data_IF_889593302962
#
_entry.id   IF_889593302962
#
_cell.length_a   1.000
_cell.length_b   1.000
_cell.length_c   1.000
_cell.angle_alpha   90.00
_cell.angle_beta   90.00
_cell.angle_gamma   90.00
#
_symmetry.space_group_name_H-M   'P 1'
#
loop_
_entity.id
_entity.type
_entity.pdbx_description
1 polymer ?
#
# COMPACT_ATOMS: atom_id res chain seq x y z
N UNK A 1 -30.90 9.90 -30.09
CA UNK A 1 -30.33 8.96 -29.41
C UNK A 1 -29.95 9.03 -28.02
N UNK A 2 -31.26 8.26 -27.32
CA UNK A 2 -31.10 8.21 -25.69
C UNK A 2 -29.98 7.21 -25.63
N UNK A 3 -28.21 7.52 -25.32
CA UNK A 3 -27.49 6.90 -24.69
C UNK A 3 -28.40 6.03 -23.17
N UNK A 4 -28.63 4.31 -23.62
CA UNK A 4 -28.55 3.80 -22.41
C UNK A 4 -27.50 4.19 -21.41
N UNK A 5 -28.32 4.43 -20.61
CA UNK A 5 -27.37 4.48 -19.23
C UNK A 5 -26.89 3.18 -18.67
N UNK A 6 -25.68 2.70 -19.44
CA UNK A 6 -25.10 1.37 -18.20
C UNK A 6 -25.47 1.42 -17.19
N UNK A 7 -26.32 0.37 -16.45
CA UNK A 7 -26.87 0.32 -14.87
C UNK A 7 -25.78 -0.30 -14.41
N UNK A 8 -25.56 1.23 -12.95
CA UNK A 8 -24.06 1.03 -12.40
C UNK A 8 -23.50 -0.67 -12.03
N UNK A 9 -22.28 -1.00 -12.24
CA UNK A 9 -21.70 -1.94 -11.65
C UNK A 9 -21.99 -2.09 -10.06
N UNK A 10 -22.17 -3.27 -9.74
CA UNK A 10 -21.63 -3.64 -8.17
C UNK A 10 -20.87 -4.58 -7.85
N UNK A 11 -19.71 -4.67 -6.62
CA UNK A 11 -19.77 -5.41 -6.32
C UNK A 11 -19.97 -7.24 -6.31
N UNK A 12 -19.61 -8.16 -6.91
CA UNK A 12 -20.08 -9.51 -7.02
C UNK A 12 -20.62 -9.89 -5.53
N UNK A 13 -19.71 -9.65 -4.48
CA UNK A 13 -19.94 -10.51 -3.58
C UNK A 13 -18.70 -9.57 -1.91
N UNK A 14 -19.43 -9.90 -0.59
CA UNK A 14 -18.70 -9.18 0.54
C UNK A 14 -17.12 -9.46 0.43
N UNK A 15 -16.57 -10.73 -0.06
CA UNK A 15 -15.17 -10.96 -0.20
C UNK A 15 -14.90 -9.87 -1.57
N UNK A 16 -15.41 -9.99 -2.03
CA UNK A 16 -15.50 -8.93 -3.51
C UNK A 16 -14.89 -7.44 -3.04
N UNK A 17 -15.42 -7.13 -2.03
CA UNK A 17 -15.73 -5.89 -1.44
C UNK A 17 -14.57 -5.38 -0.42
N UNK A 18 -14.67 -6.88 0.43
CA UNK A 18 -13.36 -7.05 1.34
C UNK A 18 -11.63 -6.77 0.13
N UNK A 19 -11.66 -7.51 -0.42
CA UNK A 19 -10.65 -8.14 -1.23
C UNK A 19 -9.98 -6.48 -2.11
N UNK A 20 -10.94 -5.69 -2.66
CA UNK A 20 -11.16 -4.62 -3.26
C UNK A 20 -10.42 -3.43 -2.28
N UNK A 21 -11.15 -3.25 -1.40
CA UNK A 21 -11.18 -2.09 -0.33
C UNK A 21 -9.96 -2.70 0.69
N UNK A 22 -9.39 -3.63 0.78
CA UNK A 22 -8.55 -4.21 1.30
C UNK A 22 -7.04 -3.89 0.55
N UNK A 23 -7.40 -4.13 -0.67
CA UNK A 23 -6.36 -4.29 -1.68
C UNK A 23 -6.11 -2.66 -2.55
N UNK A 24 -6.91 -1.62 -1.66
CA UNK A 24 -6.62 -0.17 -1.68
C UNK A 24 -5.72 0.24 -0.72
N UNK A 25 -6.06 -0.32 0.45
CA UNK A 25 -4.59 -0.24 1.75
C UNK A 25 -3.82 -0.73 1.60
N UNK A 26 -4.06 -2.28 1.21
CA UNK A 26 -2.98 -2.71 1.20
C UNK A 26 -2.17 -2.78 -0.29
N UNK A 27 -0.85 -2.17 -0.11
CA UNK A 27 0.07 -2.07 -1.89
C UNK A 27 1.34 -1.20 -1.01
N UNK A 28 1.88 -0.23 -1.42
CA UNK A 28 3.24 0.36 -1.27
C UNK A 28 2.96 1.07 -0.27
N UNK A 29 1.72 1.06 -0.04
CA UNK A 29 1.63 1.88 1.86
C UNK A 29 2.05 1.55 2.87
N UNK A 30 1.50 -0.33 2.43
CA UNK A 30 2.07 -1.02 3.62
C UNK A 30 3.59 -1.55 3.60
N UNK A 31 3.98 -1.84 2.43
CA UNK A 31 5.14 -2.79 2.24
C UNK A 31 6.18 -1.76 1.57
N UNK A 32 6.12 -0.64 1.12
CA UNK A 32 6.86 0.27 1.19
C UNK A 32 7.04 1.13 1.94
N UNK A 33 6.19 2.29 2.10
CA UNK A 33 6.03 3.37 2.43
C UNK A 33 5.79 3.10 4.52
N UNK A 34 5.26 2.06 5.13
CA UNK A 34 4.93 1.89 6.26
C UNK A 34 6.75 1.88 7.03
N UNK A 35 7.66 0.63 6.79
CA UNK A 35 8.95 -0.01 7.19
C UNK A 35 9.58 1.35 7.15
N UNK A 36 9.91 2.47 5.86
CA UNK A 36 10.17 3.72 5.61
C UNK A 36 10.44 4.18 6.64
N UNK A 37 9.21 5.09 7.14
CA UNK A 37 8.53 5.84 8.10
C UNK A 37 8.88 5.37 9.15
N UNK A 38 8.58 3.72 9.51
CA UNK A 38 8.98 3.75 10.85
C UNK A 38 10.40 3.16 11.18
N UNK A 39 11.35 3.52 9.99
CA UNK A 39 12.22 3.41 10.47
C UNK A 39 13.19 4.92 10.38
N UNK A 40 12.61 5.70 9.66
CA UNK A 40 13.07 6.89 9.91
C UNK A 40 12.36 7.79 11.71
N UNK A 41 11.54 7.01 12.19
CA UNK A 41 10.68 8.20 12.97
C UNK A 41 10.73 6.97 14.28
N UNK A 42 11.91 6.03 14.61
CA UNK A 42 12.57 5.42 15.92
C UNK A 42 11.72 4.07 15.95
N UNK A 43 11.44 3.62 15.25
CA UNK A 43 10.87 2.14 15.16
C UNK A 43 9.68 2.10 15.85
N UNK A 44 9.79 0.88 16.84
CA UNK A 44 9.02 0.37 17.70
C UNK A 44 7.77 1.31 18.14
N UNK A 45 8.36 2.84 18.76
CA UNK A 45 7.61 3.53 19.33
C UNK A 45 6.51 4.45 18.27
N UNK A 46 6.95 4.73 17.36
CA UNK A 46 6.06 5.11 16.32
C UNK A 46 5.15 4.35 16.05
N UNK A 47 5.35 3.08 15.78
CA UNK A 47 4.60 2.01 15.38
C UNK A 47 3.64 1.62 16.58
N UNK A 48 3.45 1.74 17.80
CA UNK A 48 2.55 2.01 18.71
C UNK A 48 1.36 3.12 18.65
N UNK A 49 2.05 4.43 18.19
CA UNK A 49 1.73 5.32 18.08
C UNK A 49 0.39 5.43 16.51
N UNK A 50 1.16 4.99 15.79
CA UNK A 50 0.31 4.18 14.41
C UNK A 50 -0.88 3.42 14.31
N UNK A 51 -0.56 2.36 15.42
CA UNK A 51 -1.60 1.25 15.36
C UNK A 51 -2.65 1.92 16.43
N UNK A 52 -2.67 2.89 17.38
CA UNK A 52 -3.22 3.76 18.09
C UNK A 52 -4.24 4.66 17.39
N UNK A 53 -3.49 5.04 16.39
CA UNK A 53 -4.69 5.63 15.50
C UNK A 53 -5.73 5.26 14.61
N UNK A 54 -4.57 4.28 13.77
CA UNK A 54 -5.43 2.82 13.62
C UNK A 54 -6.51 2.46 13.61
N UNK A 55 -6.53 2.02 15.22
CA UNK A 55 -7.54 1.36 16.09
C UNK A 55 -8.63 2.56 16.40
N UNK A 56 -8.18 3.92 16.57
CA UNK A 56 -9.32 4.94 17.13
C UNK A 56 -9.95 5.80 16.16
N UNK A 57 -9.23 5.88 14.93
CA UNK A 57 -9.62 6.76 14.21
C UNK A 57 -10.10 5.53 12.61
N UNK A 58 -9.19 4.86 12.44
CA UNK A 58 -9.60 3.86 11.25
C UNK A 58 -10.99 3.68 10.93
N UNK A 59 -11.47 2.50 11.96
CA UNK A 59 -12.80 1.89 11.71
C UNK A 59 -13.54 3.08 11.74
N UNK A 60 -13.70 4.42 12.82
CA UNK A 60 -14.68 5.32 12.63
C UNK A 60 -15.43 5.86 10.87
N UNK A 61 -13.44 6.39 10.85
CA UNK A 61 -13.56 7.05 9.54
C UNK A 61 -13.97 6.58 8.51
N UNK A 62 -13.70 5.07 8.16
CA UNK A 62 -13.68 4.57 7.05
C UNK A 62 -15.46 4.05 7.16
N UNK A 63 -15.99 3.77 8.21
CA UNK A 63 -17.52 3.57 8.20
C UNK A 63 -18.40 4.91 7.32
N UNK A 64 -17.59 5.80 7.84
CA UNK A 64 -18.11 7.30 7.31
C UNK A 64 -17.61 7.29 5.95
N UNK A 65 -16.78 7.10 5.33
CA UNK A 65 -16.79 7.33 3.66
C UNK A 65 -17.61 6.33 2.96
N UNK A 66 -17.78 5.02 3.95
CA UNK A 66 -18.56 4.21 3.09
C UNK A 66 -20.11 4.53 3.56
N UNK A 67 -20.78 5.43 4.01
CA UNK A 67 -22.15 5.56 4.44
C UNK A 67 -22.23 6.24 3.65
N UNK A 68 -21.01 7.22 2.81
CA UNK A 68 -21.13 8.68 2.54
C UNK A 68 -21.16 7.82 0.62
N UNK A 69 -20.52 7.41 0.14
CA UNK A 69 -20.17 6.57 -0.97
C UNK A 69 -21.16 5.72 -1.32
N UNK A 70 -22.00 4.88 -0.33
CA UNK A 70 -22.93 4.29 -0.57
C UNK A 70 -24.47 4.66 -0.88
N UNK A 71 -24.15 5.86 0.06
CA UNK A 71 -25.51 6.40 0.25
C UNK A 71 -25.99 7.43 -1.26
N UNK A 72 -24.68 7.68 -1.98
CA UNK A 72 -24.72 8.52 -2.82
C UNK A 72 -24.66 7.84 -4.26
N UNK A 73 -24.13 6.83 -4.20
CA UNK A 73 -24.14 6.00 -5.71
C UNK A 73 -23.02 6.66 -6.41
N UNK A 74 -22.45 7.63 -6.43
CA UNK A 74 -21.66 8.56 -7.38
C UNK A 74 -20.21 8.54 -6.49
N UNK A 75 -19.24 8.94 -7.40
CA UNK A 75 -17.97 9.38 -7.43
C UNK A 75 -17.60 10.59 -5.93
N UNK A 76 -16.38 10.70 -5.43
CA UNK A 76 -15.93 11.24 -4.09
C UNK A 76 -16.24 13.09 -4.39
N UNK A 77 -16.11 13.29 -6.13
CA UNK A 77 -16.34 14.79 -6.74
C UNK A 77 -17.93 14.95 -6.10
N UNK A 78 -18.66 13.94 -6.90
CA UNK A 78 -20.12 14.37 -6.53
C UNK A 78 -20.91 14.09 -5.60
N UNK A 79 -20.56 12.93 -4.54
CA UNK A 79 -20.78 12.47 -3.53
C UNK A 79 -21.59 13.76 -2.72
N UNK A 80 -20.69 14.41 -2.18
CA UNK A 80 -21.81 15.66 -1.23
C UNK A 80 -22.52 16.23 -1.99
N UNK A 81 -22.21 17.34 -3.15
CA UNK A 81 -23.54 18.13 -3.69
C UNK A 81 -24.30 17.35 -4.08
N UNK A 82 -24.37 15.69 -4.06
CA UNK A 82 -25.77 14.54 -4.72
C UNK A 82 -26.55 14.83 -2.64
N UNK A 83 -25.66 14.38 -1.80
CA UNK A 83 -26.74 14.23 -0.22
C UNK A 83 -27.02 15.27 0.08
N UNK A 84 -26.01 16.47 0.29
CA UNK A 84 -26.75 17.83 0.65
C UNK A 84 -26.57 19.04 -0.35
N UNK A 85 -27.87 19.55 -0.60
CA UNK A 85 -28.45 20.20 -1.52
C UNK A 85 -27.91 21.79 -1.49
N UNK A 86 -27.03 22.13 -0.11
CA UNK A 86 -26.32 23.23 0.39
C UNK A 86 -25.17 23.70 -0.67
N UNK A 87 -25.16 24.50 -1.49
CA UNK A 87 -24.05 24.68 -2.47
C UNK A 87 -22.80 24.65 -2.23
N UNK A 88 -22.35 24.95 -0.20
CA UNK A 88 -21.48 25.16 0.38
C UNK A 88 -20.96 23.89 0.68
N UNK A 89 -21.54 23.07 0.47
CA UNK A 89 -20.98 21.48 0.53
C UNK A 89 -20.54 20.73 -0.54
N UNK A 90 -21.04 20.91 -1.77
CA UNK A 90 -19.91 20.19 -2.84
C UNK A 90 -18.65 20.64 -3.27
N UNK A 91 -18.20 21.58 -2.73
CA UNK A 91 -16.52 21.77 -2.29
C UNK A 91 -16.68 21.00 -1.92
N UNK A 92 -16.70 20.06 -0.73
CA UNK A 92 -16.04 19.53 -0.09
C UNK A 92 -15.20 17.81 -1.21
N UNK A 93 -16.14 17.70 -2.13
CA UNK A 93 -15.68 16.39 -3.16
C UNK A 93 -14.62 17.12 -3.91
N UNK A 94 -13.94 18.61 -4.41
CA UNK A 94 -13.18 18.98 -4.51
C UNK A 94 -11.76 18.51 -3.74
N UNK A 95 -11.67 18.53 -2.16
CA UNK A 95 -10.44 18.00 -1.81
C UNK A 95 -10.00 16.44 -1.61
N UNK A 96 -10.63 15.91 -1.65
CA UNK A 96 -10.36 14.42 -1.51
C UNK A 96 -9.47 14.05 -3.19
N UNK A 97 -10.33 14.94 -4.05
CA UNK A 97 -10.36 14.87 -5.53
C UNK A 97 -8.57 15.42 -5.94
N UNK A 98 -8.52 16.36 -5.54
CA UNK A 98 -6.94 16.91 -5.54
C UNK A 98 -6.05 16.15 -4.37
N UNK A 99 -6.32 15.47 -3.43
CA UNK A 99 -5.49 14.92 -2.66
C UNK A 99 -5.42 14.03 -3.36
N UNK A 100 -5.76 12.67 -4.06
CA UNK A 100 -6.06 11.68 -4.48
C UNK A 100 -5.12 12.07 -6.06
N UNK A 101 -4.75 12.86 -6.42
CA UNK A 101 -4.51 13.81 -7.79
C UNK A 101 -2.35 13.58 -7.79
N UNK A 102 -2.41 14.51 -6.25
CA UNK A 102 -1.26 14.60 -5.75
C UNK A 102 -0.59 13.78 -5.44
N UNK A 103 -1.31 12.15 -4.76
CA UNK A 103 -1.09 11.17 -4.19
C UNK A 103 -0.72 10.31 -5.31
N UNK A 104 -1.20 10.26 -6.66
CA UNK A 104 -0.87 9.36 -7.57
C UNK A 104 0.69 9.74 -8.59
N UNK A 105 0.67 11.39 -8.07
CA UNK A 105 1.54 11.95 -9.40
C UNK A 105 2.99 11.21 -8.78
N UNK A 106 3.12 11.14 -7.06
CA UNK A 106 4.91 10.30 -6.70
C UNK A 106 4.32 8.69 -6.44
N UNK A 107 3.06 8.72 -6.27
CA UNK A 107 2.56 6.86 -5.89
C UNK A 107 3.25 6.17 -7.65
N UNK A 108 2.99 6.72 -8.40
CA UNK A 108 2.82 6.25 -10.19
C UNK A 108 4.79 6.03 -10.19
N UNK A 109 5.47 7.11 -9.26
CA UNK A 109 6.15 7.00 -9.70
C UNK A 109 7.41 6.14 -9.55
N UNK A 110 7.01 5.55 -7.43
CA UNK A 110 7.04 4.64 -6.70
C UNK A 110 6.82 3.00 -7.29
N UNK A 111 5.89 3.26 -7.97
CA UNK A 111 5.11 2.48 -8.69
C UNK A 111 5.81 1.74 -10.04
N UNK A 112 6.32 2.45 -10.28
CA UNK A 112 7.32 2.64 -11.96
C UNK A 112 8.69 2.02 -11.16
N UNK A 113 9.37 1.86 -9.73
CA UNK A 113 10.29 1.32 -9.50
C UNK A 113 9.85 -0.35 -9.47
N UNK A 114 8.26 -0.91 -8.81
CA UNK A 114 8.37 -1.90 -8.96
C UNK A 114 8.31 -2.65 -10.38
N UNK A 115 8.17 -2.04 -11.42
CA UNK A 115 8.74 -2.65 -12.60
C UNK A 115 9.78 -2.94 -13.02
N UNK A 116 10.77 -1.73 -12.62
CA UNK A 116 12.42 -2.05 -13.05
C UNK A 116 12.65 -2.99 -12.33
N UNK A 117 12.19 -3.36 -10.66
CA UNK A 117 12.66 -4.47 -9.83
C UNK A 117 12.11 -6.11 -10.60
N UNK A 118 10.78 -6.03 -11.30
CA UNK A 118 10.22 -6.70 -11.70
C UNK A 118 10.93 -6.98 -12.78
N UNK A 119 11.99 -6.66 -13.54
CA UNK A 119 12.40 -6.45 -15.35
C UNK A 119 13.66 -7.18 -14.78
N UNK A 120 14.51 -6.55 -13.84
CA UNK A 120 15.78 -6.86 -13.51
C UNK A 120 15.38 -8.19 -12.70
N UNK A 121 14.49 -8.88 -11.93
CA UNK A 121 14.08 -10.34 -11.24
C UNK A 121 14.32 -11.51 -12.59
N UNK A 122 13.90 -10.62 -13.68
CA UNK A 122 13.13 -11.47 -15.15
C UNK A 122 14.63 -12.20 -15.75
N UNK A 123 15.59 -11.03 -15.80
CA UNK A 123 16.70 -10.83 -16.62
C UNK A 123 18.19 -11.62 -15.67
N UNK A 124 18.31 -10.74 -14.54
CA UNK A 124 19.96 -11.04 -14.44
C UNK A 124 19.31 -11.75 -12.52
N UNK A 125 18.36 -11.66 -12.50
CA UNK A 125 17.55 -12.94 -11.20
C UNK A 125 18.73 -12.43 -9.62
N UNK A 126 19.01 -11.05 -10.03
CA UNK A 126 20.04 -9.73 -8.76
C UNK A 126 21.19 -10.60 -8.75
N UNK A 127 21.66 -12.13 -9.22
CA UNK A 127 23.00 -12.93 -9.45
C UNK A 127 24.22 -12.92 -8.08
N UNK A 128 23.38 -13.00 -7.34
CA UNK A 128 23.80 -13.32 -5.96
C UNK A 128 24.71 -11.94 -5.44
N UNK A 129 24.40 -10.77 -5.61
CA UNK A 129 24.83 -9.23 -5.45
C UNK A 129 25.10 -8.96 -4.34
N UNK A 130 25.83 -8.43 -3.76
CA UNK A 130 26.30 -7.98 -2.25
C UNK A 130 25.04 -6.66 -1.63
N UNK A 131 24.71 -6.74 -1.19
CA UNK A 131 23.97 -5.51 -0.44
C UNK A 131 24.27 -3.96 -1.01
N UNK A 132 25.90 -3.45 -1.27
CA UNK A 132 26.53 -2.98 -1.36
C UNK A 132 26.36 -2.41 -3.17
N UNK A 133 26.41 -3.48 -3.53
CA UNK A 133 25.67 -3.22 -5.43
C UNK A 133 24.53 -3.33 -5.70
N UNK A 134 23.93 -4.15 -4.42
CA UNK A 134 22.24 -3.75 -4.80
C UNK A 134 21.64 -2.26 -4.69
N UNK A 135 22.23 -1.35 -3.46
CA UNK A 135 22.02 0.02 -3.42
C UNK A 135 22.40 0.58 -4.23
N UNK A 136 23.51 0.51 -5.20
CA UNK A 136 24.09 1.21 -5.77
C UNK A 136 23.42 1.09 -6.87
N UNK A 137 23.24 -0.34 -7.31
CA UNK A 137 21.78 -0.11 -8.77
C UNK A 137 20.79 0.75 -8.59
N UNK A 138 20.05 0.70 -7.46
CA UNK A 138 19.37 1.04 -6.97
C UNK A 138 19.41 2.95 -6.74
N UNK A 139 20.81 3.55 -6.75
CA UNK A 139 20.72 4.92 -6.64
C UNK A 139 21.03 5.36 -8.17
N UNK A 140 21.79 4.29 -8.92
CA UNK A 140 21.88 4.76 -9.92
C UNK A 140 20.49 4.81 -10.80
N UNK A 141 19.72 3.78 -10.71
CA UNK A 141 18.53 3.88 -11.02
C UNK A 141 17.41 4.88 -11.29
N UNK A 142 17.67 5.27 -9.65
CA UNK A 142 16.42 6.21 -9.04
C UNK A 142 16.82 7.49 -9.37
N UNK A 143 18.24 7.81 -9.71
CA UNK A 143 18.85 9.52 -10.03
C UNK A 143 18.97 9.47 -11.21
N UNK A 144 18.72 8.15 -12.37
CA UNK A 144 18.62 8.49 -13.57
C UNK A 144 17.73 9.26 -14.20
N UNK A 145 17.84 10.17 -15.25
CA UNK A 145 16.52 11.21 -15.53
C UNK A 145 15.27 10.12 -16.78
N UNK A 146 16.01 9.30 -17.22
CA UNK A 146 15.15 8.52 -18.08
C UNK A 146 14.13 7.13 -17.76
N UNK A 147 14.84 6.30 -17.22
CA UNK A 147 13.94 5.56 -17.15
C UNK A 147 12.84 5.25 -15.49
N UNK A 148 13.31 6.17 -14.81
CA UNK A 148 11.89 5.75 -13.82
C UNK A 148 11.04 6.42 -14.07
N UNK A 149 11.11 7.57 -15.33
CA UNK A 149 10.28 7.77 -16.11
C UNK A 149 9.15 7.32 -17.33
N UNK A 150 10.60 6.47 -17.98
CA UNK A 150 9.70 5.37 -18.71
C UNK A 150 8.57 4.51 -17.93
N UNK A 151 9.32 4.18 -16.85
CA UNK A 151 8.33 2.84 -15.77
C UNK A 151 7.37 3.64 -15.28
N UNK A 152 7.72 4.70 -14.98
CA UNK A 152 5.98 5.80 -14.24
C UNK A 152 5.02 5.75 -15.81
N UNK A 153 5.73 5.73 -16.83
CA UNK A 153 4.37 6.03 -18.07
C UNK A 153 4.10 4.90 -18.19
N UNK A 154 4.80 3.35 -18.08
CA UNK A 154 4.24 1.86 -18.02
C UNK A 154 3.33 1.88 -17.21
N UNK A 155 3.44 2.13 -15.87
CA UNK A 155 3.02 1.86 -14.66
C UNK A 155 1.55 2.51 -14.70
N UNK A 156 1.39 3.83 -15.80
CA UNK A 156 0.19 4.37 -15.73
C UNK A 156 -0.66 3.92 -16.92
N UNK A 157 0.08 3.36 -17.81
CA UNK A 157 -0.86 2.82 -18.85
C UNK A 157 -1.65 1.36 -18.16
N UNK A 158 -0.69 0.93 -17.85
CA UNK A 158 -1.28 -0.57 -17.02
C UNK A 158 -2.36 -0.57 -16.21
N UNK A 159 -1.98 1.07 -15.22
CA UNK A 159 -3.37 1.66 -14.14
C UNK A 159 -4.28 1.90 -15.10
N UNK A 160 -4.65 2.63 -16.24
CA UNK A 160 -5.82 3.05 -16.90
C UNK A 160 -6.41 2.25 -17.93
N UNK A 161 -5.20 0.76 -18.10
CA UNK A 161 -5.94 -0.58 -18.87
C UNK A 161 -6.66 -1.21 -17.69
N UNK A 162 -6.46 -1.31 -16.50
CA UNK A 162 -7.08 -1.79 -15.04
C UNK A 162 -8.61 -0.65 -15.15
N UNK A 163 -8.45 0.24 -15.16
CA UNK A 163 -9.44 1.17 -15.08
C UNK A 163 -10.69 1.13 -16.20
N UNK A 164 -10.27 1.21 -17.58
CA UNK A 164 -10.71 1.01 -18.43
C UNK A 164 -11.66 -0.35 -18.29
N UNK A 165 -11.12 -1.45 -18.29
CA UNK A 165 -11.62 -2.77 -17.64
C UNK A 165 -12.82 -3.02 -16.89
N UNK A 166 -12.90 -1.87 -15.97
CA UNK A 166 -14.12 -1.63 -14.99
C UNK A 166 -14.01 -2.18 -13.73
N UNK A 167 -15.05 -2.11 -12.87
CA UNK A 167 -14.90 -2.51 -11.37
C UNK A 167 -14.99 -3.91 -11.62
N UNK A 168 -15.74 -4.72 -12.29
CA UNK A 168 -15.83 -6.02 -12.14
C UNK A 168 -14.71 -6.89 -12.57
N UNK A 169 -14.48 -6.53 -13.77
CA UNK A 169 -13.62 -7.34 -14.82
C UNK A 169 -12.07 -7.01 -14.60
N UNK A 170 -12.29 -5.59 -14.15
CA UNK A 170 -10.64 -4.89 -13.88
C UNK A 170 -10.38 -5.25 -12.01
N UNK A 171 -10.76 -4.29 -11.28
CA UNK A 171 -10.39 -3.95 -10.05
C UNK A 171 -11.15 -5.39 -9.40
N UNK A 172 -12.19 -5.64 -8.86
CA UNK A 172 -12.46 -6.76 -8.37
C UNK A 172 -11.87 -8.41 -8.99
N UNK A 173 -11.43 -8.88 -9.78
CA UNK A 173 -11.10 -9.73 -10.88
C UNK A 173 -9.36 -10.24 -10.00
N UNK A 174 -8.77 -9.02 -10.44
CA UNK A 174 -7.57 -8.79 -9.93
C UNK A 174 -7.54 -8.96 -8.29
N UNK A 175 -7.49 -8.36 -7.73
CA UNK A 175 -7.69 -8.10 -6.34
C UNK A 175 -8.15 -8.92 -5.65
N UNK A 176 -9.00 -9.59 -5.74
CA UNK A 176 -9.33 -11.27 -5.21
C UNK A 176 -8.07 -12.37 -5.45
N UNK A 177 -7.48 -12.51 -6.36
CA UNK A 177 -6.36 -13.04 -6.31
C UNK A 177 -4.88 -12.93 -6.00
N UNK A 178 -4.88 -11.71 -6.28
CA UNK A 178 -3.48 -10.96 -5.40
C UNK A 178 -3.30 -10.83 -4.51
N UNK A 179 -4.36 -10.47 -3.78
CA UNK A 179 -4.48 -10.02 -2.35
C UNK A 179 -4.27 -11.51 -1.28
N UNK A 180 -4.60 -12.37 -1.58
CA UNK A 180 -4.49 -14.05 -0.49
C UNK A 180 -2.92 -14.14 -1.10
N UNK A 181 -2.56 -13.82 -2.28
CA UNK A 181 -1.02 -14.64 -2.93
C UNK A 181 -0.05 -13.49 -2.55
N UNK A 182 -0.07 -12.38 -1.99
CA UNK A 182 0.33 -11.40 -1.48
C UNK A 182 0.54 -11.84 0.51
N UNK A 183 -0.05 -12.01 1.10
CA UNK A 183 -0.87 -12.74 2.34
C UNK A 183 0.47 -13.57 2.44
N UNK A 184 0.32 -14.64 1.78
CA UNK A 184 1.10 -15.92 2.05
C UNK A 184 2.62 -15.92 1.15
N UNK A 185 3.08 -15.18 0.44
CA UNK A 185 4.37 -14.54 0.23
C UNK A 185 4.76 -14.14 0.94
N UNK A 186 4.57 -12.77 1.81
CA UNK A 186 5.07 -12.47 2.96
C UNK A 186 5.22 -13.01 4.03
N UNK A 187 4.50 -14.28 4.33
CA UNK A 187 4.72 -14.45 5.31
C UNK A 187 5.50 -15.83 5.06
N UNK A 188 5.71 -15.97 4.03
CA UNK A 188 7.21 -17.01 3.64
C UNK A 188 8.44 -15.92 3.36
N UNK A 189 7.68 -15.02 3.83
CA UNK A 189 9.50 -13.91 3.59
C UNK A 189 9.44 -13.51 5.01
N UNK A 190 8.26 -13.30 5.68
CA UNK A 190 8.76 -13.07 6.82
C UNK A 190 9.50 -14.41 8.09
N UNK A 191 9.49 -15.55 7.59
CA UNK A 191 9.87 -16.35 8.04
C UNK A 191 11.53 -16.68 7.60
N UNK A 192 11.87 -16.47 6.03
CA UNK A 192 13.32 -16.41 5.98
C UNK A 192 13.98 -15.47 6.29
N UNK A 193 12.97 -13.86 6.67
CA UNK A 193 13.95 -12.80 7.01
C UNK A 193 14.07 -13.19 8.96
N UNK A 194 13.23 -13.83 9.49
CA UNK A 194 13.32 -13.94 11.13
C UNK A 194 14.96 -15.09 11.18
N UNK A 195 15.14 -16.02 10.18
CA UNK A 195 16.10 -17.01 9.92
C UNK A 195 17.06 -16.36 9.96
N UNK A 196 17.54 -15.03 9.29
CA UNK A 196 19.10 -14.43 8.62
C UNK A 196 19.69 -14.70 10.25
N UNK A 197 21.28 -14.59 10.12
CA UNK A 197 22.21 -14.36 11.12
C UNK A 197 21.73 -13.04 11.43
N UNK A 198 21.65 -12.61 12.87
CA UNK A 198 21.34 -11.12 13.03
C UNK A 198 20.01 -10.59 13.02
N UNK A 199 19.17 -11.18 12.95
CA UNK A 199 17.47 -10.75 12.53
C UNK A 199 17.32 -10.48 14.39
N UNK A 200 17.32 -10.97 14.96
CA UNK A 200 17.14 -10.25 16.51
C UNK A 200 17.13 -8.93 17.14
N UNK A 201 18.09 -8.32 16.21
CA UNK A 201 18.13 -6.46 16.42
C UNK A 201 17.19 -6.29 15.74
N UNK A 202 16.42 -6.90 14.00
CA UNK A 202 15.87 -6.16 13.35
C UNK A 202 14.53 -6.19 14.23
N UNK A 203 14.35 -7.59 14.85
CA UNK A 203 12.64 -7.66 16.01
C UNK A 203 12.57 -6.55 17.15
N UNK A 204 14.01 -6.42 17.81
CA UNK A 204 13.88 -5.78 18.77
C UNK A 204 13.51 -4.57 18.46
N UNK A 205 14.29 -4.03 17.16
CA UNK A 205 13.62 -2.46 16.57
C UNK A 205 11.90 -2.30 16.67
N UNK A 206 11.60 -3.41 16.08
CA UNK A 206 10.58 -3.33 15.80
C UNK A 206 9.66 -3.43 17.34
N UNK A 207 10.23 -4.19 18.19
CA UNK A 207 9.07 -4.71 19.60
C UNK A 207 9.98 -4.19 20.60
N UNK A 208 10.35 -3.66 20.90
CA UNK A 208 10.95 -2.88 21.87
C UNK A 208 10.92 -1.27 21.90
N UNK A 209 10.04 -0.58 22.49
CA UNK A 209 10.02 0.59 22.37
C UNK A 209 10.69 1.74 22.89
N UNK A 210 11.24 2.37 22.49
CA UNK A 210 12.30 3.71 22.72
C UNK A 210 11.15 5.18 22.57
N UNK A 211 10.37 5.45 23.50
CA UNK A 211 9.48 6.33 23.87
C UNK A 211 10.73 7.44 24.28
N UNK A 212 12.06 7.46 23.99
CA UNK A 212 12.58 8.77 23.77
C UNK A 212 12.74 9.12 22.34
N UNK A 213 12.23 8.62 21.62
CA UNK A 213 12.36 8.93 19.83
C UNK A 213 10.87 10.00 19.77
N UNK A 214 9.80 9.91 20.28
CA UNK A 214 8.62 10.30 20.37
C UNK A 214 8.71 11.91 20.17
N UNK A 215 8.56 12.65 19.61
CA UNK A 215 8.20 13.98 19.59
C UNK A 215 6.59 14.33 18.73
N UNK A 216 6.38 15.48 18.41
CA UNK A 216 5.09 16.14 18.07
C UNK A 216 5.32 15.93 16.39
N UNK A 217 6.49 15.60 15.76
CA UNK A 217 6.70 15.58 14.53
C UNK A 217 6.49 13.69 14.22
N UNK A 218 6.97 13.51 15.01
CA UNK A 218 7.07 11.79 14.69
C UNK A 218 4.90 11.18 14.97
N UNK A 219 4.62 12.21 16.54
CA UNK A 219 3.32 11.78 15.89
C UNK A 219 2.46 12.08 15.09
N UNK A 220 2.68 13.44 14.10
CA UNK A 220 2.11 13.54 13.05
C UNK A 220 2.24 13.08 12.13
N UNK A 221 3.74 12.03 11.82
CA UNK A 221 3.91 11.32 10.72
C UNK A 221 3.26 9.84 10.94
N UNK A 222 3.21 9.38 12.43
CA UNK A 222 2.09 8.32 12.45
C UNK A 222 0.55 8.14 12.61
N UNK A 223 0.36 9.90 12.40
CA UNK A 223 -1.33 10.00 11.64
C UNK A 223 -1.40 9.81 10.30
N UNK A 224 -0.46 10.72 9.77
CA UNK A 224 -0.53 11.07 8.34
C UNK A 224 -0.01 9.52 7.83
N UNK A 225 0.38 8.91 8.19
CA UNK A 225 1.01 7.15 7.66
C UNK A 225 -0.34 6.32 7.83
N UNK A 226 -1.26 6.21 9.20
CA UNK A 226 -2.80 5.82 9.32
C UNK A 226 -3.28 6.12 8.14
N UNK A 227 -3.78 7.48 8.29
CA UNK A 227 -4.23 8.32 6.88
C UNK A 227 -3.95 7.67 5.66
N UNK A 228 -2.56 7.58 5.12
CA UNK A 228 -2.23 7.36 3.91
C UNK A 228 -2.51 5.38 4.11
N UNK A 229 -2.26 4.84 4.78
CA UNK A 229 -2.43 3.43 5.10
C UNK A 229 -4.10 2.98 4.78
N UNK A 230 -4.86 3.61 5.62
CA UNK A 230 -6.42 3.16 5.55
C UNK A 230 -7.15 3.74 3.77
N UNK A 231 -6.20 4.64 3.12
CA UNK A 231 -6.85 5.37 2.07
C UNK A 231 -8.07 6.46 2.58
N UNK A 232 -7.60 6.60 3.98
CA UNK A 232 -8.89 7.66 4.24
C UNK A 232 -8.93 9.06 3.92
N UNK A 233 -9.28 9.55 3.60
CA UNK A 233 -9.72 11.52 3.32
C UNK A 233 -9.19 11.63 1.88
N UNK A 234 -9.25 10.58 1.58
CA UNK A 234 -8.99 10.55 -0.34
C UNK A 234 -10.10 10.11 -1.37
N UNK A 235 -11.04 9.97 -0.78
CA UNK A 235 -12.24 9.82 -1.55
C UNK A 235 -12.33 8.51 -2.36
N UNK A 236 -11.13 7.70 -2.12
CA UNK A 236 -11.58 6.17 -2.79
C UNK A 236 -12.03 5.46 -1.77
N UNK A 237 -12.36 5.53 -0.74
CA UNK A 237 -13.19 4.63 -0.45
C UNK A 237 -14.59 5.04 -0.67
N UNK A 238 -15.25 7.00 -0.41
CA UNK A 238 -16.26 7.01 -1.19
C UNK A 238 -16.58 6.41 -2.38
N UNK A 239 -15.57 6.51 -3.24
CA UNK A 239 -15.71 5.91 -4.51
C UNK A 239 -16.39 4.15 -4.23
N UNK A 240 -15.38 3.79 -4.06
CA UNK A 240 -16.04 1.98 -3.97
C UNK A 240 -16.87 2.02 -2.94
N UNK A 241 -17.01 2.40 -2.28
CA UNK A 241 -18.44 1.93 -1.61
C UNK A 241 -19.46 2.12 -2.30
N UNK A 242 -19.50 3.53 -3.22
CA UNK A 242 -21.04 3.21 -4.15
C UNK A 242 -20.98 2.21 -5.11
N UNK A 243 -20.08 1.39 -5.19
CA UNK A 243 -20.40 -0.01 -5.49
C UNK A 243 -20.90 -1.11 -4.78
N UNK A 244 -20.70 -0.94 -3.26
CA UNK A 244 -21.48 -1.71 -2.32
C UNK A 244 -23.01 -2.61 -2.20
N UNK A 245 -23.31 -3.15 -2.44
CA UNK A 245 -24.93 -3.61 -1.91
C UNK A 245 -25.30 -2.69 -0.68
N UNK A 246 -26.65 -2.98 -1.06
CA UNK A 246 -27.22 -2.20 0.74
C UNK A 246 -27.53 -3.04 1.76
N UNK A 247 -27.20 -4.67 1.00
CA UNK A 247 -27.44 -5.70 2.11
C UNK A 247 -25.66 -5.90 2.58
N UNK A 248 -24.83 -5.39 2.19
CA UNK A 248 -23.13 -4.92 3.11
C UNK A 248 -23.15 -4.73 4.55
N UNK A 249 -22.33 -5.35 5.66
CA UNK A 249 -22.33 -5.16 6.70
C UNK A 249 -21.01 -4.23 6.79
N UNK A 250 -21.17 -2.43 6.61
CA UNK A 250 -20.92 -1.53 7.08
C UNK A 250 -19.32 -1.52 7.85
N UNK A 251 -20.23 -2.12 9.19
CA UNK A 251 -19.09 -1.70 10.46
C UNK A 251 -17.92 -2.92 10.03
N UNK A 252 -18.79 -4.25 9.86
CA UNK A 252 -17.92 -5.79 9.83
C UNK A 252 -16.99 -5.76 8.74
N UNK A 253 -17.22 -4.81 7.26
CA UNK A 253 -16.26 -4.82 6.55
C UNK A 253 -14.90 -3.68 6.51
N UNK A 254 -15.70 -2.44 7.28
CA UNK A 254 -14.55 -1.52 7.81
C UNK A 254 -13.75 -2.80 8.73
N UNK A 255 -13.69 -3.15 9.88
CA UNK A 255 -13.46 -3.86 10.96
C UNK A 255 -12.36 -4.64 10.64
N UNK A 256 -12.89 -5.40 9.12
CA UNK A 256 -11.79 -6.41 8.62
C UNK A 256 -10.84 -5.38 8.42
N UNK A 257 -10.85 -4.92 7.33
CA UNK A 257 -10.05 -4.46 6.02
C UNK A 257 -9.33 -2.94 7.06
N UNK A 258 -9.28 -2.46 8.25
CA UNK A 258 -8.48 -2.25 9.01
C UNK A 258 -7.55 -3.23 10.16
N UNK A 259 -8.12 -4.37 10.23
CA UNK A 259 -7.38 -5.61 11.14
C UNK A 259 -6.25 -6.01 9.43
N UNK A 260 -6.70 -5.96 8.52
CA UNK A 260 -6.18 -6.78 7.27
C UNK A 260 -4.95 -5.71 6.96
N UNK A 261 -4.96 -4.54 6.93
CA UNK A 261 -4.08 -3.29 6.91
C UNK A 261 -3.11 -3.16 8.02
N UNK A 262 -3.72 -3.11 8.90
CA UNK A 262 -2.50 -3.27 10.09
C UNK A 262 -1.53 -4.85 10.24
N UNK A 263 -2.69 -5.58 10.20
CA UNK A 263 -1.59 -7.29 10.00
C UNK A 263 -0.69 -7.21 9.03
N UNK A 264 -0.81 -6.21 7.66
CA UNK A 264 0.04 -6.38 6.32
C UNK A 264 1.49 -5.33 6.79
N UNK A 265 1.19 -4.34 7.61
CA UNK A 265 1.70 -2.91 7.91
C UNK A 265 2.73 -3.81 8.90
N UNK A 266 2.32 -4.90 9.32
CA UNK A 266 3.30 -5.45 11.09
C UNK A 266 3.86 -6.94 9.82
N UNK A 267 2.98 -7.28 9.12
CA UNK A 267 4.26 -8.35 8.90
C UNK A 267 5.30 -7.90 7.70
N UNK A 268 5.18 -6.60 6.83
CA UNK A 268 6.18 -5.57 6.49
C UNK A 268 6.90 -5.52 6.86
N UNK A 269 6.81 -4.74 8.03
CA UNK A 269 7.86 -4.96 9.27
C UNK A 269 8.46 -5.63 9.71
N UNK A 270 7.86 -6.95 9.73
CA UNK A 270 8.68 -8.32 10.45
C UNK A 270 9.54 -8.71 8.99
N UNK A 271 9.35 -8.65 7.94
CA UNK A 271 9.57 -8.80 6.63
C UNK A 271 11.03 -8.19 6.26
N UNK A 272 11.06 -7.10 6.64
CA UNK A 272 12.25 -5.63 6.39
C UNK A 272 13.00 -5.78 7.74
N UNK A 273 12.99 -5.27 8.42
CA UNK A 273 13.78 -4.79 9.52
C UNK A 273 14.84 -6.11 10.12
N UNK A 274 14.45 -7.21 9.90
CA UNK A 274 15.06 -8.40 10.35
C UNK A 274 16.09 -8.53 9.90
N UNK A 275 15.75 -8.47 8.10
CA UNK A 275 16.47 -8.55 7.18
C UNK A 275 17.72 -7.46 6.75
N UNK A 276 17.18 -6.21 7.06
CA UNK A 276 18.07 -4.61 7.58
C UNK A 276 19.26 -4.90 8.38
N UNK A 277 18.79 -5.34 9.25
CA UNK A 277 20.13 -5.83 10.50
C UNK A 277 20.91 -6.64 10.14
N UNK A 278 20.42 -7.82 9.69
CA UNK A 278 21.27 -8.63 9.09
C UNK A 278 21.93 -8.37 8.30
N UNK A 279 21.70 -7.25 7.26
CA UNK A 279 22.73 -7.20 6.26
C UNK A 279 23.34 -5.84 6.33
N UNK A 280 23.45 -5.03 7.38
CA UNK A 280 23.78 -4.11 7.67
C UNK A 280 23.40 -2.90 7.22
N UNK A 281 22.36 -2.97 6.63
CA UNK A 281 21.72 -2.05 6.03
C UNK A 281 21.00 -1.13 7.05
N UNK A 282 21.21 0.83 6.80
CA UNK A 282 20.60 1.18 7.66
C UNK A 282 19.04 1.85 8.05
N UNK A 283 18.42 1.23 9.25
CA UNK A 283 16.65 1.18 9.03
C UNK A 283 16.09 2.73 8.87
N UNK A 284 17.33 3.44 8.48
CA UNK A 284 17.06 5.00 7.94
C UNK A 284 17.23 5.51 6.53
N UNK A 285 17.29 4.40 5.51
CA UNK A 285 18.01 4.65 4.46
C UNK A 285 16.31 5.34 3.29
N UNK A 286 15.18 6.10 3.97
CA UNK A 286 14.31 6.30 3.51
C UNK A 286 13.55 5.48 2.48
N UNK A 287 12.87 6.14 1.47
CA UNK A 287 12.20 5.48 0.10
C UNK A 287 12.74 4.24 -0.54
N UNK A 288 13.73 4.15 -0.41
CA UNK A 288 15.29 2.91 -0.96
C UNK A 288 15.11 1.83 -0.56
N UNK A 289 14.88 2.25 1.00
CA UNK A 289 14.68 0.82 1.87
C UNK A 289 14.64 -0.30 1.30
N UNK A 290 12.99 -0.37 0.90
CA UNK A 290 12.69 -1.98 0.85
C UNK A 290 12.82 -2.14 -0.43
N UNK A 291 13.67 -1.60 -1.48
CA UNK A 291 14.08 -1.65 -2.71
C UNK A 291 15.64 -2.51 -2.55
N UNK A 292 16.20 -2.04 -1.41
CA UNK A 292 17.83 -2.56 -1.32
C UNK A 292 16.88 -3.79 -0.82
N UNK A 293 16.67 -3.67 0.44
CA UNK A 293 16.05 -4.95 1.28
C UNK A 293 16.04 -6.47 0.87
N UNK A 294 14.74 -6.10 0.21
CA UNK A 294 14.16 -7.10 -0.56
C UNK A 294 14.86 -8.40 -1.49
N UNK A 295 15.73 -7.37 -2.24
CA UNK A 295 16.61 -8.27 -3.28
C UNK A 295 17.48 -8.99 -2.38
N UNK A 296 17.85 -8.44 -1.54
CA UNK A 296 18.86 -9.15 -0.12
C UNK A 296 18.32 -10.19 0.29
N UNK A 297 17.41 -10.40 0.73
CA UNK A 297 15.76 -11.15 0.78
C UNK A 297 16.31 -12.42 -0.25
N UNK A 298 15.62 -12.29 -1.45
CA UNK A 298 15.84 -12.98 -2.53
C UNK A 298 16.75 -13.80 -2.75
N UNK A 299 18.31 -13.13 -2.73
CA UNK A 299 19.40 -13.65 -2.83
C UNK A 299 19.36 -15.16 -1.77
N UNK A 300 19.30 -14.85 -0.65
CA UNK A 300 19.27 -15.66 0.24
C UNK A 300 18.23 -17.00 -0.04
N UNK A 301 17.41 -17.17 -0.69
CA UNK A 301 16.67 -17.59 -0.94
C UNK A 301 16.94 -18.65 -2.12
N UNK A 302 17.11 -20.02 -2.00
CA UNK A 302 16.94 -21.14 -3.03
C UNK A 302 15.89 -21.02 -4.08
N UNK A 303 16.19 -20.51 -5.43
CA UNK A 303 15.31 -19.82 -6.53
C UNK A 303 14.98 -18.84 -6.03
N UNK A 304 15.46 -18.20 -5.38
CA UNK A 304 15.17 -16.45 -5.05
C UNK A 304 14.18 -15.37 -6.05
N UNK A 305 15.27 -15.85 -6.93
CA UNK A 305 14.47 -15.25 -8.59
C UNK A 305 13.25 -15.44 -8.68
N UNK A 306 12.45 -16.62 -8.53
CA UNK A 306 11.14 -16.78 -8.85
C UNK A 306 10.51 -16.22 -7.39
N UNK A 307 10.81 -16.61 -6.57
CA UNK A 307 10.13 -15.48 -5.55
C UNK A 307 9.81 -14.19 -5.52
N UNK A 308 11.12 -13.22 -6.33
CA UNK A 308 11.27 -11.92 -6.35
C UNK A 308 10.47 -11.96 -7.75
N UNK A 309 10.14 -12.29 -9.05
CA UNK A 309 9.35 -12.23 -10.07
C UNK A 309 7.60 -12.41 -9.76
N UNK A 310 7.78 -13.13 -8.63
CA UNK A 310 6.26 -13.32 -8.14
C UNK A 310 6.32 -12.11 -6.87
N UNK A 311 6.70 -11.44 -6.07
CA UNK A 311 6.45 -10.36 -5.92
C UNK A 311 6.16 -9.23 -6.29
N UNK A 312 7.02 -9.09 -7.00
CA UNK A 312 7.00 -7.77 -7.89
C UNK A 312 5.71 -7.62 -8.90
N UNK A 313 5.76 -8.61 -9.40
CA UNK A 313 4.10 -8.83 -10.06
C UNK A 313 2.95 -8.66 -8.91
N UNK A 314 2.91 -9.42 -7.68
CA UNK A 314 2.00 -8.95 -6.95
C UNK A 314 1.88 -7.40 -6.48
N UNK A 315 2.86 -6.76 -6.34
CA UNK A 315 3.24 -5.57 -5.32
C UNK A 315 3.30 -4.62 -6.77
N UNK A 316 3.28 -4.77 -8.20
CA UNK A 316 2.72 -3.85 -9.17
C UNK A 316 1.37 -3.87 -9.52
#
# INVERSE_FOLDING_TARGET
MRKTMKKREHFSSRFAVIAVVAGSAVGLGNIWKFPYVLGSNGGSAFMLVYILFVIVLGVPLMMSEFIIGRRAQTNSFRAFGKLVPVFRWAFLGIVPTIAAFFILSYYTTIAGWTLEYLYQSVIDGYGNSDAATIKNSFDTFSHSMVMPLVWQLCFFALTAYIVYAGVKQGIEKYSKIMMPLMIVLMLGMCVKSLSLDGAYEGVKFLFAPDFSKLNAQVILEALGQAFFSLSLGMGILITYSSYMSKNEKIHQTAAIVVFTDTLLALLAGVMIFPAVFSFGISPNSGAGLVFVTLPNIFNQMSGGYIFAIIFFVLLT
#
